data_IF_249423357417
#
_entry.id   IF_249423357417
#
_cell.length_a   1.000
_cell.length_b   1.000
_cell.length_c   1.000
_cell.angle_alpha   90.00
_cell.angle_beta   90.00
_cell.angle_gamma   90.00
#
_symmetry.space_group_name_H-M   'P 1'
#
loop_
_entity.id
_entity.type
_entity.pdbx_description
1 polymer ?
#
# COMPACT_ATOMS: atom_id res chain seq x y z
N UNK A 1 -3.27 -17.71 -15.17
CA UNK A 1 -4.83 -17.98 -15.34
C UNK A 1 -5.55 -17.04 -14.02
N UNK A 2 -5.34 -17.19 -13.07
CA UNK A 2 -5.21 -16.13 -11.72
C UNK A 2 -5.66 -14.65 -12.06
N UNK A 3 -4.57 -14.54 -13.29
CA UNK A 3 -4.22 -12.52 -13.81
C UNK A 3 -5.01 -12.77 -14.80
N UNK A 4 -5.75 -13.54 -15.24
CA UNK A 4 -6.31 -13.59 -16.88
C UNK A 4 -7.29 -12.59 -17.03
N UNK A 5 -8.18 -12.14 -18.02
CA UNK A 5 -9.18 -11.41 -18.17
C UNK A 5 -10.20 -12.32 -17.71
N UNK A 6 -10.28 -13.80 -18.84
CA UNK A 6 -11.39 -15.23 -18.16
C UNK A 6 -11.50 -14.93 -16.74
N UNK A 7 -10.15 -15.05 -16.03
CA UNK A 7 -10.19 -15.36 -14.89
C UNK A 7 -11.39 -14.01 -14.07
N UNK A 8 -11.55 -13.24 -14.30
CA UNK A 8 -12.47 -12.03 -13.67
C UNK A 8 -13.56 -12.18 -14.40
N UNK A 9 -13.89 -12.49 -15.79
CA UNK A 9 -15.27 -12.94 -16.08
C UNK A 9 -15.70 -14.03 -15.05
N UNK A 10 -15.02 -15.37 -14.98
CA UNK A 10 -15.47 -16.08 -14.01
C UNK A 10 -16.18 -15.73 -12.43
N UNK A 11 -14.95 -15.13 -12.23
CA UNK A 11 -15.59 -14.41 -10.60
C UNK A 11 -16.67 -13.39 -10.91
N UNK A 12 -16.85 -13.05 -11.91
CA UNK A 12 -17.66 -11.61 -11.90
C UNK A 12 -19.06 -12.83 -11.99
N UNK A 13 -19.35 -14.42 -13.08
CA UNK A 13 -20.30 -14.58 -13.47
C UNK A 13 -20.79 -15.73 -12.14
N UNK A 14 -19.51 -16.21 -10.97
CA UNK A 14 -19.71 -17.03 -9.81
C UNK A 14 -19.83 -16.33 -8.81
N UNK A 15 -19.11 -15.10 -8.03
CA UNK A 15 -19.69 -14.48 -7.15
C UNK A 15 -20.15 -12.96 -7.51
N UNK A 16 -20.45 -13.17 -8.49
CA UNK A 16 -21.15 -11.66 -8.74
C UNK A 16 -20.03 -10.18 -9.00
N UNK A 17 -20.82 -9.63 -9.95
CA UNK A 17 -19.57 -8.75 -10.17
C UNK A 17 -18.93 -7.32 -9.42
N UNK A 18 -19.67 -6.90 -8.28
CA UNK A 18 -19.42 -6.62 -7.92
C UNK A 18 -18.22 -7.09 -6.57
N UNK A 19 -17.79 -8.12 -6.40
CA UNK A 19 -16.55 -8.98 -5.93
C UNK A 19 -15.36 -9.08 -7.04
N UNK A 20 -15.62 -8.94 -7.71
CA UNK A 20 -14.54 -9.02 -9.14
C UNK A 20 -13.28 -8.44 -8.23
N UNK A 21 -11.98 -8.86 -8.23
CA UNK A 21 -10.83 -8.59 -7.95
C UNK A 21 -10.51 -6.51 -8.87
N UNK A 22 -10.47 -6.23 -7.91
CA UNK A 22 -10.64 -4.56 -8.50
C UNK A 22 -9.23 -4.61 -8.98
N UNK A 23 -8.76 -3.02 -9.76
CA UNK A 23 -7.30 -2.52 -9.75
C UNK A 23 -6.66 -3.24 -10.30
N UNK A 24 -6.68 -4.33 -11.41
CA UNK A 24 -5.89 -5.31 -11.89
C UNK A 24 -5.50 -5.08 -12.98
N UNK A 25 -6.88 -4.50 -14.01
CA UNK A 25 -6.85 -4.30 -15.02
C UNK A 25 -7.84 -3.07 -15.52
N UNK A 26 -7.74 -2.46 -16.43
CA UNK A 26 -8.38 -1.59 -16.77
C UNK A 26 -9.68 -1.95 -18.04
N UNK A 27 -9.60 -2.89 -18.23
CA UNK A 27 -11.14 -3.89 -19.18
C UNK A 27 -12.08 -3.77 -17.87
N UNK A 28 -11.43 -4.11 -16.43
CA UNK A 28 -12.61 -4.08 -15.51
C UNK A 28 -13.46 -3.01 -15.58
N UNK A 29 -12.61 -1.80 -15.16
CA UNK A 29 -13.77 -0.32 -15.39
C UNK A 29 -14.41 -0.02 -16.90
N UNK A 30 -14.11 -0.47 -17.82
CA UNK A 30 -14.86 -0.42 -18.85
C UNK A 30 -16.47 -1.70 -19.05
N UNK A 31 -16.23 -2.48 -18.20
CA UNK A 31 -17.68 -3.49 -18.55
C UNK A 31 -18.87 -3.38 -17.55
N UNK A 32 -19.55 -3.30 -18.49
CA UNK A 32 -21.04 -2.63 -17.65
C UNK A 32 -21.49 -3.23 -16.73
N UNK A 33 -21.29 -4.42 -17.07
CA UNK A 33 -21.46 -5.05 -15.54
C UNK A 33 -21.24 -5.19 -14.29
N UNK A 34 -19.91 -4.78 -14.40
CA UNK A 34 -18.70 -4.42 -13.41
C UNK A 34 -19.39 -2.70 -12.77
N UNK A 35 -19.70 -1.82 -13.89
CA UNK A 35 -20.39 -0.69 -13.51
C UNK A 35 -21.66 -0.32 -12.79
N UNK A 36 -22.26 -0.98 -13.09
CA UNK A 36 -24.06 -1.18 -12.75
C UNK A 36 -24.09 -1.78 -11.33
N UNK A 37 -22.81 -2.51 -10.52
CA UNK A 37 -22.67 -3.40 -9.18
C UNK A 37 -22.12 -3.05 -8.49
N UNK A 38 -21.21 -1.89 -9.18
CA UNK A 38 -19.90 -1.33 -8.28
C UNK A 38 -19.84 0.13 -7.76
N UNK A 39 -20.37 0.61 -7.81
CA UNK A 39 -20.84 1.89 -6.93
C UNK A 39 -19.27 2.83 -6.78
N UNK A 40 -18.47 1.88 -6.42
CA UNK A 40 -16.99 2.33 -6.01
C UNK A 40 -15.80 2.24 -7.16
N UNK A 41 -16.32 2.06 -7.83
CA UNK A 41 -15.48 1.80 -9.17
C UNK A 41 -14.33 2.93 -9.57
N UNK A 42 -15.56 3.75 -10.12
CA UNK A 42 -14.88 5.14 -10.59
C UNK A 42 -14.03 6.00 -9.55
N UNK A 43 -14.31 5.73 -7.99
CA UNK A 43 -13.06 6.28 -6.99
C UNK A 43 -12.44 5.65 -6.67
N UNK A 44 -12.43 4.45 -6.69
CA UNK A 44 -11.06 3.16 -6.71
C UNK A 44 -10.01 3.69 -7.91
N UNK A 45 -10.64 3.95 -9.31
CA UNK A 45 -9.64 4.08 -10.44
C UNK A 45 -9.01 5.46 -10.10
N UNK A 46 -9.70 6.04 -9.47
CA UNK A 46 -9.23 7.33 -9.66
C UNK A 46 -8.45 7.38 -8.39
N UNK A 47 -8.69 7.22 -7.31
CA UNK A 47 -7.62 6.77 -6.41
C UNK A 47 -6.13 5.98 -7.07
N UNK A 48 -6.54 5.24 -7.57
CA UNK A 48 -5.41 3.91 -8.19
C UNK A 48 -3.95 5.27 -9.17
N UNK A 49 -5.21 5.73 -10.00
CA UNK A 49 -4.23 7.09 -11.00
C UNK A 49 -3.59 8.04 -10.42
N UNK A 50 -4.21 8.26 -9.16
CA UNK A 50 -3.45 9.39 -8.64
C UNK A 50 -2.32 9.07 -7.34
N UNK A 51 -2.03 7.90 -7.37
CA UNK A 51 -1.19 7.66 -6.63
C UNK A 51 0.48 8.04 -7.20
N UNK A 52 1.10 8.53 -6.44
CA UNK A 52 2.20 8.86 -6.64
C UNK A 52 3.64 8.48 -6.02
N UNK A 53 4.07 6.73 -6.01
CA UNK A 53 4.50 6.20 -5.49
C UNK A 53 6.32 6.50 -6.04
N UNK A 54 6.53 7.28 -7.05
CA UNK A 54 7.69 7.64 -7.33
C UNK A 54 8.04 9.01 -6.63
N UNK A 55 7.16 9.67 -6.04
CA UNK A 55 6.94 10.81 -5.41
C UNK A 55 5.93 10.79 -4.18
N UNK A 56 6.32 10.03 -3.45
CA UNK A 56 5.28 9.62 -2.19
C UNK A 56 4.86 10.82 -1.26
N UNK A 57 6.19 11.96 -1.38
CA UNK A 57 6.66 12.61 -0.31
C UNK A 57 6.35 14.23 -0.77
N UNK A 58 6.21 15.28 -0.14
CA UNK A 58 6.08 16.81 -0.67
C UNK A 58 7.40 16.87 -0.71
N UNK A 59 8.15 16.92 -0.23
CA UNK A 59 9.64 16.91 -0.16
C UNK A 59 10.45 15.67 -0.80
N UNK A 60 11.30 16.06 -2.03
CA UNK A 60 12.22 14.59 -2.27
C UNK A 60 12.41 13.73 -1.40
N UNK A 61 12.52 12.45 -1.81
CA UNK A 61 13.03 11.34 -0.79
C UNK A 61 13.86 10.44 -1.66
N UNK A 62 14.98 9.82 -1.26
CA UNK A 62 15.47 8.45 -1.90
C UNK A 62 15.02 7.34 -2.03
N UNK A 63 13.50 7.19 -2.20
CA UNK A 63 13.25 6.06 -1.87
C UNK A 63 11.47 5.92 -2.89
N UNK A 64 11.48 4.78 -3.01
CA UNK A 64 9.81 4.95 -3.48
C UNK A 64 8.58 4.33 -2.80
N UNK A 65 7.73 4.34 -2.87
CA UNK A 65 6.13 4.16 -2.38
C UNK A 65 5.62 4.46 -1.62
N UNK A 66 4.00 4.96 -1.57
CA UNK A 66 3.42 5.51 -1.07
C UNK A 66 3.46 4.90 1.11
N UNK A 67 2.65 4.07 0.86
CA UNK A 67 2.20 3.74 2.33
C UNK A 67 3.72 2.60 2.64
N UNK A 68 5.04 2.35 1.74
CA UNK A 68 5.56 1.44 2.01
C UNK A 68 7.42 2.50 1.66
N UNK A 69 8.13 1.91 2.22
CA UNK A 69 9.97 2.88 2.12
C UNK A 69 10.59 1.21 1.22
N UNK A 70 10.61 1.82 -0.26
CA UNK A 70 10.97 0.89 -1.25
C UNK A 70 12.60 -0.17 -1.16
N UNK A 71 13.29 -0.25 0.23
CA UNK A 71 14.23 -0.38 0.87
C UNK A 71 14.24 -1.88 1.21
N UNK A 72 15.27 -2.94 1.25
CA UNK A 72 14.94 -4.45 2.00
C UNK A 72 14.80 -4.50 3.54
N UNK A 73 15.37 -3.32 4.02
CA UNK A 73 14.76 -3.53 5.63
C UNK A 73 13.27 -2.57 5.94
N UNK A 74 12.95 -2.93 4.99
CA UNK A 74 11.51 -1.77 5.52
C UNK A 74 10.71 -3.47 5.98
N UNK A 75 10.34 -4.20 6.01
CA UNK A 75 10.01 -5.38 6.56
C UNK A 75 10.09 -5.69 8.21
N UNK A 76 11.58 -5.55 8.46
CA UNK A 76 12.23 -5.67 9.50
C UNK A 76 11.74 -4.29 10.44
N UNK A 77 12.46 -3.45 9.78
CA UNK A 77 12.39 -2.04 10.67
C UNK A 77 10.86 -1.76 10.89
N UNK A 78 10.34 -1.97 9.53
CA UNK A 78 8.80 -1.33 9.81
C UNK A 78 8.42 -1.99 10.62
N UNK A 79 7.90 -3.50 11.07
CA UNK A 79 7.39 -4.32 12.28
C UNK A 79 7.66 -3.58 13.58
N UNK A 80 9.06 -3.45 13.59
CA UNK A 80 9.64 -3.11 15.06
C UNK A 80 9.27 -1.53 15.43
N UNK A 81 8.72 -0.66 14.24
CA UNK A 81 8.23 0.77 14.32
C UNK A 81 7.05 0.64 14.42
N UNK A 82 5.64 -0.66 14.18
CA UNK A 82 4.34 -0.80 14.29
C UNK A 82 4.19 -1.17 15.51
N UNK A 83 4.91 -2.07 16.03
CA UNK A 83 4.95 -2.48 17.57
C UNK A 83 4.97 -1.24 18.32
N UNK A 84 5.99 -0.56 18.44
CA UNK A 84 5.88 1.04 19.16
C UNK A 84 4.92 1.63 19.17
N UNK A 85 4.11 1.97 17.40
CA UNK A 85 2.91 2.73 17.38
C UNK A 85 1.76 1.95 17.72
N UNK A 86 1.68 0.92 18.11
CA UNK A 86 0.81 0.05 18.93
C UNK A 86 0.81 0.02 20.38
N UNK A 87 1.70 -0.12 20.77
CA UNK A 87 2.20 0.48 22.32
C UNK A 87 1.68 1.94 22.94
N UNK A 88 1.42 3.01 21.98
CA UNK A 88 1.05 4.47 21.96
C UNK A 88 -0.13 4.04 21.74
N UNK A 89 -0.96 3.32 21.08
CA UNK A 89 -2.76 3.48 20.66
C UNK A 89 -3.00 2.95 21.70
N UNK A 90 -2.34 1.98 22.67
CA UNK A 90 -2.79 1.13 23.86
C UNK A 90 -2.31 2.01 25.02
N UNK A 91 -1.50 3.03 25.07
CA UNK A 91 -1.72 4.06 26.24
C UNK A 91 -0.66 3.55 27.07
N UNK A 92 0.36 2.23 26.61
CA UNK A 92 1.44 1.85 27.55
C UNK A 92 2.95 2.76 26.96
N UNK A 93 3.06 3.40 26.38
CA UNK A 93 4.17 4.39 25.71
C UNK A 93 3.80 5.94 25.56
N UNK A 94 4.22 7.15 25.34
CA UNK A 94 3.84 8.09 24.84
C UNK A 94 4.78 8.55 23.40
N UNK A 95 3.74 8.83 22.74
CA UNK A 95 4.62 8.94 21.05
C UNK A 95 5.78 9.86 21.16
N UNK A 96 6.50 10.77 22.31
CA UNK A 96 7.52 10.72 22.21
C UNK A 96 9.03 9.90 22.51
N UNK A 97 8.05 8.85 23.12
CA UNK A 97 9.23 7.74 23.80
C UNK A 97 9.35 7.04 22.43
N UNK A 98 8.05 6.80 21.61
CA UNK A 98 8.11 5.52 20.72
C UNK A 98 8.66 6.35 19.72
N UNK A 99 8.66 7.59 19.04
CA UNK A 99 9.45 8.21 18.22
C UNK A 99 11.02 8.07 18.74
N UNK A 100 11.71 8.45 19.83
CA UNK A 100 12.97 8.43 19.77
C UNK A 100 13.40 6.87 19.59
N UNK A 101 12.46 5.47 20.37
CA UNK A 101 12.60 4.21 19.80
C UNK A 101 12.81 3.88 18.35
N UNK A 102 11.85 4.41 17.76
CA UNK A 102 12.07 4.27 15.92
C UNK A 102 13.26 5.01 15.37
N UNK A 103 13.60 6.19 15.77
CA UNK A 103 14.92 6.55 15.18
C UNK A 103 15.93 5.92 15.62
N UNK A 104 16.37 4.96 17.05
CA UNK A 104 17.14 4.40 16.79
C UNK A 104 17.69 3.08 16.42
N UNK A 105 16.12 2.45 15.97
CA UNK A 105 15.59 1.00 15.25
C UNK A 105 16.00 1.54 13.89
N UNK A 106 15.81 2.73 13.28
CA UNK A 106 16.06 3.02 12.04
C UNK A 106 17.60 3.21 11.40
N UNK A 107 18.23 4.31 12.26
CA UNK A 107 19.58 4.30 12.68
C UNK A 107 20.49 3.07 12.73
N UNK A 108 19.98 1.79 13.86
CA UNK A 108 21.48 0.80 13.60
C UNK A 108 20.52 -0.21 11.91
N UNK A 109 19.74 0.03 11.52
CA UNK A 109 19.16 -0.41 10.40
C UNK A 109 19.31 -0.02 8.65
N UNK A 110 19.09 1.11 8.80
CA UNK A 110 19.15 2.07 7.67
C UNK A 110 20.03 2.84 8.05
N UNK A 111 21.16 3.21 6.18
CA UNK A 111 22.30 3.79 6.84
C UNK A 111 22.14 4.44 4.61
N UNK A 112 23.08 5.55 4.65
CA UNK A 112 22.89 6.02 3.07
C UNK A 112 23.33 5.10 1.92
N UNK A 113 24.09 3.94 2.55
CA UNK A 113 24.41 3.17 1.65
C UNK A 113 23.44 1.76 1.16
N UNK A 114 22.60 1.53 1.87
CA UNK A 114 21.34 0.71 2.18
C UNK A 114 20.15 1.25 1.33
N UNK A 115 20.33 2.72 1.47
CA UNK A 115 18.66 3.13 1.06
C UNK A 115 18.35 3.53 -0.40
N UNK A 116 19.32 3.15 -1.24
CA UNK A 116 18.78 2.86 -2.71
C UNK A 116 18.00 1.69 -2.83
N UNK A 117 16.81 2.15 -3.03
CA UNK A 117 15.92 0.87 -3.09
C UNK A 117 15.90 -0.04 -4.38
N UNK A 118 14.76 -0.99 -4.59
CA UNK A 118 14.81 -1.64 -5.83
C UNK A 118 14.10 -0.38 -6.75
#
# INVERSE_FOLDING_TARGET
WATSSDYLQLAGKTFGWANVPPGTRASIYQNPNYQSTAPFAQITLDSINSATPDQPTLNPVPYKGVQYVGIPQFESAGQQVSELMSAVVAGKMSVSQALQQSDQILASQVNASNTQGY
#
